data_IF_382429314218
#
_entry.id   IF_382429314218
#
_cell.length_a   1.000
_cell.length_b   1.000
_cell.length_c   1.000
_cell.angle_alpha   90.00
_cell.angle_beta   90.00
_cell.angle_gamma   90.00
#
_symmetry.space_group_name_H-M   'P 1'
#
loop_
_entity.id
_entity.type
_entity.pdbx_description
1 polymer ?
#
# COMPACT_ATOMS: atom_id res chain seq x y z
N UNK A 1 -18.22 20.22 26.30
CA UNK A 1 -19.23 19.59 25.83
C UNK A 1 -19.25 19.52 23.97
N UNK A 2 -18.64 18.95 23.28
CA UNK A 2 -18.77 19.22 21.66
C UNK A 2 -17.93 18.28 20.95
N UNK A 3 -18.67 16.96 21.33
CA UNK A 3 -18.27 15.76 20.42
C UNK A 3 -19.43 15.05 20.31
N UNK A 4 -19.96 15.14 18.99
CA UNK A 4 -20.72 14.45 18.04
C UNK A 4 -21.29 14.64 16.63
N UNK A 5 -20.14 15.45 15.50
CA UNK A 5 -21.04 15.24 14.32
C UNK A 5 -20.12 15.44 12.82
N UNK A 6 -18.82 14.10 13.41
CA UNK A 6 -18.34 13.36 12.29
C UNK A 6 -18.54 11.54 12.13
N UNK A 7 -19.71 11.75 12.40
CA UNK A 7 -20.23 10.02 12.54
C UNK A 7 -21.46 10.10 10.98
N UNK A 8 -22.08 11.41 10.66
CA UNK A 8 -23.56 11.62 9.95
C UNK A 8 -23.05 11.11 8.20
N UNK A 9 -21.51 11.51 7.70
CA UNK A 9 -21.44 11.83 6.36
C UNK A 9 -21.22 10.26 5.52
N UNK A 10 -21.13 8.87 6.06
CA UNK A 10 -20.96 7.71 5.59
C UNK A 10 -22.02 7.02 5.18
N UNK A 11 -23.15 7.27 5.43
CA UNK A 11 -24.67 6.62 5.29
C UNK A 11 -25.28 6.68 4.34
N UNK A 12 -24.70 7.92 3.54
CA UNK A 12 -25.96 8.22 1.98
C UNK A 12 -25.32 8.06 0.81
N UNK A 13 -24.18 6.55 0.56
CA UNK A 13 -24.36 6.35 -0.47
C UNK A 13 -24.81 5.19 -0.79
N UNK A 14 -25.48 4.43 -0.19
CA UNK A 14 -25.98 3.17 -0.54
C UNK A 14 -27.24 3.17 -0.51
N UNK A 15 -28.26 3.17 -2.02
CA UNK A 15 -29.01 3.41 -2.51
C UNK A 15 -28.45 2.68 -4.14
N UNK A 16 -28.10 1.12 -3.73
CA UNK A 16 -27.96 0.53 -4.92
C UNK A 16 -29.70 0.33 -5.40
N UNK A 17 -29.84 0.38 -6.95
CA UNK A 17 -30.63 -0.51 -7.54
C UNK A 17 -30.70 -1.65 -7.85
N UNK A 18 -31.29 -2.48 -7.14
CA UNK A 18 -30.86 -3.75 -7.31
C UNK A 18 -31.81 -4.31 -8.62
N UNK A 19 -32.06 -4.42 -9.75
CA UNK A 19 -32.25 -5.14 -10.64
C UNK A 19 -31.90 -6.52 -10.89
N UNK A 20 -32.64 -7.39 -10.61
CA UNK A 20 -32.58 -8.46 -10.64
C UNK A 20 -32.33 -9.34 -11.95
N UNK A 21 -31.38 -9.48 -12.62
CA UNK A 21 -30.64 -9.89 -13.92
C UNK A 21 -30.86 -11.47 -13.82
N UNK A 22 -31.05 -12.11 -14.87
CA UNK A 22 -30.33 -13.88 -15.00
C UNK A 22 -28.92 -13.89 -14.60
N UNK A 23 -29.02 -14.97 -13.84
CA UNK A 23 -27.51 -15.23 -12.84
C UNK A 23 -26.46 -15.78 -13.28
N UNK A 24 -26.08 -15.64 -14.56
CA UNK A 24 -24.46 -15.97 -14.77
C UNK A 24 -23.02 -14.73 -14.33
N UNK A 25 -22.58 -15.25 -13.83
CA UNK A 25 -21.56 -14.43 -12.96
C UNK A 25 -20.96 -14.34 -14.42
N UNK A 26 -20.56 -12.49 -15.03
CA UNK A 26 -20.09 -12.21 -15.42
C UNK A 26 -18.42 -12.32 -15.50
N UNK A 27 -17.54 -12.41 -16.01
CA UNK A 27 -15.95 -12.43 -15.92
C UNK A 27 -14.76 -11.10 -16.39
N UNK A 28 -15.54 -10.54 -17.04
CA UNK A 28 -15.29 -9.26 -17.75
C UNK A 28 -15.54 -7.73 -16.63
N UNK A 29 -14.50 -7.15 -16.93
CA UNK A 29 -14.75 -6.18 -15.87
C UNK A 29 -16.06 -5.61 -15.81
N UNK A 30 -16.36 -4.75 -14.88
CA UNK A 30 -17.57 -4.30 -14.89
C UNK A 30 -17.13 -2.85 -14.11
N UNK A 31 -18.40 -2.23 -14.84
CA UNK A 31 -18.38 -0.56 -13.73
C UNK A 31 -19.10 -0.75 -12.49
N UNK A 32 -18.78 -0.02 -11.73
CA UNK A 32 -18.93 -0.15 -10.31
C UNK A 32 -18.01 0.39 -9.19
N UNK A 33 -18.56 0.16 -7.77
CA UNK A 33 -17.47 0.32 -6.91
C UNK A 33 -17.85 -1.00 -6.05
N UNK A 34 -16.61 -1.13 -5.06
CA UNK A 34 -15.87 -1.73 -4.10
C UNK A 34 -15.55 -1.45 -2.69
N UNK A 35 -15.84 -1.86 -1.32
CA UNK A 35 -15.12 -1.64 -0.36
C UNK A 35 -14.64 -2.53 0.37
N UNK A 36 -13.25 -2.85 0.75
CA UNK A 36 -12.54 -3.56 1.36
C UNK A 36 -12.42 -3.30 2.83
N UNK A 37 -11.94 -4.64 3.38
CA UNK A 37 -11.80 -4.52 5.02
C UNK A 37 -10.37 -5.61 4.59
N UNK A 38 -9.19 -5.17 5.46
CA UNK A 38 -7.76 -6.43 5.42
C UNK A 38 -7.46 -6.14 6.76
N UNK A 39 -6.73 -7.55 7.33
CA UNK A 39 -6.07 -8.11 8.09
C UNK A 39 -5.03 -7.91 7.73
N UNK A 40 -3.74 -7.77 8.25
CA UNK A 40 -2.39 -8.37 7.94
C UNK A 40 -1.29 -8.00 8.84
N UNK A 41 -0.08 -9.03 8.42
CA UNK A 41 1.27 -9.06 8.98
C UNK A 41 2.19 -8.18 8.36
N UNK A 42 2.64 -7.48 8.81
CA UNK A 42 3.53 -6.54 8.22
C UNK A 42 5.00 -6.11 8.58
N UNK A 43 6.31 -6.59 7.93
CA UNK A 43 6.87 -6.04 7.86
C UNK A 43 8.51 -5.43 6.93
N UNK A 44 9.12 -4.55 8.42
CA UNK A 44 9.95 -3.83 6.89
C UNK A 44 11.52 -3.96 7.47
N UNK A 45 12.55 -4.24 6.99
CA UNK A 45 13.97 -4.69 7.14
C UNK A 45 15.43 -3.63 6.68
N UNK A 46 16.19 -3.49 7.00
CA UNK A 46 17.21 -2.63 6.84
C UNK A 46 18.48 -3.80 6.77
N UNK A 47 18.65 -4.67 5.96
CA UNK A 47 19.83 -6.04 6.44
C UNK A 47 21.16 -5.11 6.40
N UNK A 48 21.04 -3.83 5.92
CA UNK A 48 22.86 -3.69 6.36
C UNK A 48 23.12 -3.11 7.82
N UNK A 49 21.70 -2.65 8.13
CA UNK A 49 22.02 -2.03 9.77
C UNK A 49 21.53 -3.14 11.00
N UNK A 50 21.20 -4.12 10.25
CA UNK A 50 20.26 -5.34 11.07
C UNK A 50 18.54 -4.65 12.26
N UNK A 51 18.08 -3.52 11.14
CA UNK A 51 16.92 -2.84 11.41
C UNK A 51 15.72 -3.63 10.95
N UNK A 52 14.63 -3.72 11.92
CA UNK A 52 13.43 -4.09 11.80
C UNK A 52 12.35 -3.80 12.15
N UNK A 53 10.98 -3.50 11.68
CA UNK A 53 10.06 -3.27 11.99
C UNK A 53 8.80 -4.21 11.29
N UNK A 54 8.05 -5.12 12.96
CA UNK A 54 7.12 -5.77 12.39
C UNK A 54 5.55 -4.67 12.96
N UNK A 55 4.76 -4.95 12.42
CA UNK A 55 3.17 -4.43 12.61
C UNK A 55 1.75 -5.80 12.45
N UNK A 56 1.22 -5.89 13.00
CA UNK A 56 -0.34 -6.39 12.47
C UNK A 56 -0.57 -5.06 12.15
N UNK A 57 -1.45 -4.57 10.85
CA UNK A 57 -1.95 -3.47 10.30
C UNK A 57 -3.68 -4.02 10.34
N UNK A 58 -4.60 -3.11 10.29
CA UNK A 58 -6.06 -3.13 9.72
C UNK A 58 -5.96 -2.42 8.90
N UNK A 59 -6.92 -2.45 8.17
CA UNK A 59 -6.56 -1.61 6.42
C UNK A 59 -8.47 -1.38 6.16
N UNK A 60 -8.55 -0.39 5.18
CA UNK A 60 -9.52 -0.20 4.86
C UNK A 60 -9.05 -0.13 3.10
N UNK A 61 -10.02 -0.39 1.95
CA UNK A 61 -9.65 -0.71 0.59
C UNK A 61 -11.31 0.13 -0.05
N UNK A 62 -10.54 1.21 -0.90
CA UNK A 62 -11.67 1.50 -2.01
C UNK A 62 -11.69 1.18 -3.67
N UNK A 63 -12.28 0.49 -4.57
CA UNK A 63 -11.85 0.99 -6.36
C UNK A 63 -13.40 1.55 -6.51
N UNK A 64 -12.92 2.36 -7.35
CA UNK A 64 -13.74 2.71 -8.41
C UNK A 64 -13.61 1.76 -9.90
N UNK A 65 -14.28 1.68 -10.78
CA UNK A 65 -14.06 0.58 -12.02
C UNK A 65 -15.34 1.82 -12.73
N UNK A 66 -14.94 2.04 -13.89
CA UNK A 66 -15.44 2.24 -15.69
C UNK A 66 -15.25 1.98 -16.41
N UNK A 67 -16.19 0.33 -16.72
CA UNK A 67 -15.80 -0.47 -18.13
C UNK A 67 -16.45 0.23 -19.48
N UNK A 68 -15.37 0.20 -20.53
CA UNK A 68 -16.10 1.15 -21.59
C UNK A 68 -16.92 -0.28 -22.54
N UNK A 69 -17.51 0.04 -23.51
CA UNK A 69 -18.43 -1.11 -23.96
C UNK A 69 -17.40 -1.42 -25.05
N UNK A 70 -16.23 -1.46 -24.95
CA UNK A 70 -15.30 -1.73 -25.83
C UNK A 70 -14.02 -2.35 -24.91
N UNK A 71 -14.24 -3.10 -24.44
CA UNK A 71 -13.12 -3.89 -23.43
C UNK A 71 -12.22 -3.00 -22.79
N UNK A 72 -12.40 -1.74 -22.97
CA UNK A 72 -11.64 -1.40 -22.08
C UNK A 72 -11.55 -0.87 -21.03
N UNK A 73 -11.46 -0.85 -20.10
CA UNK A 73 -11.60 0.49 -18.86
C UNK A 73 -10.91 0.97 -17.99
N UNK A 74 -11.25 1.59 -17.15
CA UNK A 74 -10.56 2.52 -16.01
C UNK A 74 -10.81 2.56 -14.80
N UNK A 75 -9.84 2.19 -13.73
CA UNK A 75 -9.67 1.93 -12.00
C UNK A 75 -9.24 3.09 -11.34
N UNK A 76 -9.54 3.35 -10.31
CA UNK A 76 -8.79 4.07 -9.23
C UNK A 76 -9.09 2.99 -7.93
N UNK A 77 -7.94 3.56 -7.38
CA UNK A 77 -8.02 2.74 -6.21
C UNK A 77 -7.49 3.37 -4.95
N UNK A 78 -7.88 3.23 -3.75
CA UNK A 78 -7.33 3.97 -2.51
C UNK A 78 -7.06 3.06 -1.44
N UNK A 79 -5.81 2.77 -0.89
CA UNK A 79 -6.08 2.06 0.49
C UNK A 79 -5.38 2.65 1.81
N UNK A 80 -6.00 2.68 2.83
CA UNK A 80 -5.27 3.01 4.08
C UNK A 80 -5.26 2.46 4.95
N UNK A 81 -4.31 1.85 5.80
CA UNK A 81 -4.14 1.05 6.87
C UNK A 81 -3.28 1.54 8.07
N UNK A 82 -3.58 1.51 9.25
CA UNK A 82 -3.07 1.70 10.38
C UNK A 82 -2.94 0.23 11.37
N UNK A 83 -1.61 0.86 12.25
CA UNK A 83 -1.06 -0.49 13.06
C UNK A 83 -0.13 -0.16 14.16
N UNK A 84 0.10 -0.71 15.10
CA UNK A 84 1.01 -0.73 16.19
C UNK A 84 2.55 -1.77 15.65
N UNK A 85 3.63 -0.78 15.64
CA UNK A 85 4.55 -1.65 15.26
C UNK A 85 5.58 -1.73 16.26
N UNK A 86 6.51 -2.50 16.24
CA UNK A 86 7.66 -2.87 17.17
C UNK A 86 8.69 -2.53 16.22
N UNK A 87 9.91 -2.05 16.78
CA UNK A 87 10.70 -1.60 16.33
C UNK A 87 12.29 -2.74 16.80
N UNK A 88 13.45 -2.85 15.99
CA UNK A 88 14.15 -3.45 16.40
C UNK A 88 15.54 -3.07 15.83
N UNK A 89 16.65 -3.01 16.63
CA UNK A 89 18.10 -2.01 15.75
C UNK A 89 18.72 -1.08 16.87
N UNK A 90 18.91 -0.50 17.10
CA UNK A 90 19.43 0.33 18.20
C UNK A 90 19.38 0.46 19.54
N UNK A 91 18.48 -0.73 19.57
CA UNK A 91 17.33 -1.25 20.59
C UNK A 91 16.03 -1.38 20.11
N UNK A 92 15.16 -1.67 21.15
CA UNK A 92 13.72 -2.24 20.98
C UNK A 92 13.08 -1.21 21.30
N UNK A 93 11.81 -0.77 20.36
CA UNK A 93 10.80 -0.08 20.79
C UNK A 93 9.31 -0.81 20.58
N UNK A 94 8.27 -0.55 21.26
CA UNK A 94 7.28 -1.18 20.54
C UNK A 94 5.72 0.40 20.86
N UNK A 95 4.62 -0.21 20.49
CA UNK A 95 3.54 0.43 20.39
C UNK A 95 3.58 1.81 19.38
N UNK A 96 4.25 1.73 18.26
CA UNK A 96 4.74 2.91 17.01
C UNK A 96 3.79 2.58 16.58
N UNK A 97 3.15 4.02 16.54
CA UNK A 97 1.85 4.23 15.55
C UNK A 97 2.92 4.35 14.32
N UNK A 98 1.98 3.10 13.13
CA UNK A 98 2.21 2.99 11.92
C UNK A 98 1.23 2.85 10.47
N UNK A 99 1.43 3.88 9.95
CA UNK A 99 0.47 3.54 8.68
C UNK A 99 1.11 3.93 7.51
N UNK A 100 0.32 3.58 6.31
CA UNK A 100 0.36 3.98 5.19
C UNK A 100 -1.19 4.21 3.87
N UNK A 101 -0.60 5.03 3.35
CA UNK A 101 -1.97 5.21 1.79
C UNK A 101 -1.03 4.67 1.13
N UNK A 102 -2.42 4.18 0.28
CA UNK A 102 -1.59 3.64 -1.18
C UNK A 102 -2.66 4.17 -2.54
N UNK A 103 -2.75 5.15 -2.93
CA UNK A 103 -3.64 5.52 -4.45
C UNK A 103 -3.31 5.21 -6.02
N UNK A 104 -4.26 4.76 -6.66
CA UNK A 104 -3.49 4.24 -7.83
C UNK A 104 -4.93 4.97 -8.99
N UNK A 105 -4.27 5.18 -10.22
CA UNK A 105 -4.91 5.24 -11.39
C UNK A 105 -4.76 4.53 -12.66
N UNK A 106 -5.41 3.41 -12.82
CA UNK A 106 -4.94 2.77 -13.58
C UNK A 106 -5.99 2.23 -15.17
N UNK A 107 -5.45 1.98 -16.37
CA UNK A 107 -5.93 1.87 -17.42
C UNK A 107 -5.88 0.47 -17.80
N UNK A 108 -6.97 -0.03 -18.30
CA UNK A 108 -6.70 -1.43 -18.61
C UNK A 108 -7.52 -2.17 -19.86
N UNK A 109 -7.42 -3.79 -20.33
CA UNK A 109 -8.34 -4.00 -20.87
C UNK A 109 -8.17 -5.84 -21.42
N UNK A 110 -9.70 -5.99 -21.10
CA UNK A 110 -9.76 -7.45 -21.27
C UNK A 110 -10.10 -8.34 -22.09
N UNK A 111 -8.56 -9.34 -22.02
CA UNK A 111 -9.54 -10.25 -23.52
C UNK A 111 -9.84 -11.30 -22.82
N UNK A 112 -11.01 -11.69 -23.86
CA UNK A 112 -11.88 -12.62 -23.08
C UNK A 112 -11.47 -13.86 -24.33
N UNK A 113 -11.29 -15.19 -23.38
CA UNK A 113 -10.74 -16.20 -23.72
C UNK A 113 -12.04 -17.42 -23.73
N UNK A 114 -13.22 -17.54 -24.40
CA UNK A 114 -14.03 -18.18 -24.25
C UNK A 114 -13.75 -19.63 -24.89
N UNK A 115 -13.13 -20.02 -26.01
CA UNK A 115 -12.89 -21.27 -26.09
C UNK A 115 -11.68 -21.73 -25.28
N UNK A 116 -11.32 -21.86 -24.62
CA UNK A 116 -10.10 -22.46 -23.54
C UNK A 116 -10.58 -22.37 -22.20
N UNK A 117 -11.89 -22.59 -21.92
CA UNK A 117 -12.75 -22.50 -20.71
C UNK A 117 -13.05 -21.82 -19.96
N UNK A 118 -13.72 -20.91 -20.69
CA UNK A 118 -14.00 -19.42 -20.30
C UNK A 118 -13.28 -18.22 -18.52
N UNK A 119 -12.13 -18.33 -19.74
CA UNK A 119 -11.42 -16.97 -18.48
C UNK A 119 -10.84 -15.54 -19.56
N UNK A 120 -11.12 -14.59 -18.35
CA UNK A 120 -10.42 -13.09 -19.10
C UNK A 120 -9.51 -12.96 -18.49
N UNK A 121 -8.31 -12.13 -18.95
CA UNK A 121 -6.83 -11.99 -18.77
C UNK A 121 -7.16 -10.05 -19.47
N UNK A 122 -6.50 -9.52 -18.02
CA UNK A 122 -6.68 -7.89 -17.65
C UNK A 122 -5.56 -7.53 -17.62
N UNK A 123 -4.56 -7.12 -19.02
CA UNK A 123 -3.54 -6.36 -18.43
C UNK A 123 -3.95 -5.24 -18.30
N UNK A 124 -2.89 -4.28 -17.31
CA UNK A 124 -3.38 -2.98 -16.73
C UNK A 124 -1.69 -2.37 -16.62
N UNK A 125 -2.17 -1.11 -17.02
CA UNK A 125 -0.74 0.06 -16.19
C UNK A 125 -1.45 0.95 -15.95
N UNK A 126 -0.62 2.05 -15.06
CA UNK A 126 -0.72 3.03 -14.56
C UNK A 126 -0.19 4.09 -13.75
N UNK A 127 -0.54 4.95 -12.74
CA UNK A 127 0.24 5.35 -12.08
C UNK A 127 -0.32 5.41 -10.16
N UNK A 128 0.81 5.29 -9.42
CA UNK A 128 0.47 4.84 -8.06
C UNK A 128 1.58 5.95 -7.16
N UNK A 129 0.82 6.05 -6.09
CA UNK A 129 1.62 6.79 -4.96
C UNK A 129 1.52 6.08 -3.95
N UNK A 130 2.23 5.99 -3.15
CA UNK A 130 2.47 5.34 -1.68
C UNK A 130 2.84 6.56 -0.61
N UNK A 131 2.38 6.47 0.28
CA UNK A 131 2.77 7.51 1.42
C UNK A 131 3.22 6.42 3.00
N UNK A 132 3.82 6.16 3.43
CA UNK A 132 4.21 5.73 4.79
C UNK A 132 4.64 6.66 5.89
N UNK A 133 4.28 6.18 6.83
CA UNK A 133 4.47 7.46 8.11
C UNK A 133 4.76 6.46 9.30
N UNK A 134 6.04 6.25 9.78
CA UNK A 134 6.51 5.84 11.28
C UNK A 134 6.75 7.07 12.21
N UNK A 135 6.06 6.86 12.98
CA UNK A 135 5.77 8.09 14.27
C UNK A 135 6.62 7.33 15.62
N UNK A 136 8.31 6.87 14.77
CA UNK A 136 8.95 6.55 16.06
C UNK A 136 9.41 7.44 16.89
N UNK A 137 8.88 8.56 17.42
CA UNK A 137 9.57 9.17 18.25
C UNK A 137 9.95 8.74 19.69
N UNK A 138 10.97 9.37 20.52
CA UNK A 138 11.20 8.67 21.90
C UNK A 138 12.58 8.10 22.15
N UNK A 139 12.79 7.67 23.24
CA UNK A 139 14.14 6.62 23.35
C UNK A 139 13.73 5.45 23.35
N UNK A 140 14.79 4.53 22.68
CA UNK A 140 14.81 2.44 22.39
C UNK A 140 15.26 2.33 23.93
N UNK A 141 14.62 1.01 23.84
CA UNK A 141 15.45 0.55 25.34
C UNK A 141 17.00 0.64 25.39
N UNK A 142 17.78 1.04 24.35
CA UNK A 142 18.88 1.06 24.75
C UNK A 142 19.40 3.02 25.36
N UNK A 143 18.21 3.56 25.16
CA UNK A 143 18.36 5.06 25.50
C UNK A 143 18.56 5.93 24.40
N UNK A 144 19.06 5.47 23.18
CA UNK A 144 18.87 5.75 22.06
C UNK A 144 18.00 6.77 21.48
N UNK A 145 18.02 8.08 21.21
CA UNK A 145 16.42 8.39 21.09
C UNK A 145 16.06 8.27 19.24
N UNK A 146 14.81 7.92 19.02
CA UNK A 146 14.45 7.92 17.89
C UNK A 146 13.60 8.97 17.12
N UNK A 147 13.84 8.66 16.05
CA UNK A 147 12.57 9.85 15.47
C UNK A 147 11.54 9.35 14.05
N UNK A 148 10.73 10.62 13.47
CA UNK A 148 9.57 9.81 12.90
C UNK A 148 10.43 9.97 11.46
N UNK A 149 10.08 9.15 10.94
CA UNK A 149 10.40 8.58 9.44
C UNK A 149 8.84 8.82 8.54
N UNK A 150 9.14 9.57 7.25
CA UNK A 150 7.88 9.66 5.95
C UNK A 150 8.78 9.01 5.01
N UNK A 151 8.06 8.27 4.13
CA UNK A 151 8.74 8.06 2.63
C UNK A 151 7.38 7.87 1.76
N UNK A 152 7.51 8.45 0.91
CA UNK A 152 6.77 8.46 -0.31
C UNK A 152 7.45 7.74 -1.71
N UNK A 153 6.69 6.86 -2.03
CA UNK A 153 7.01 6.49 -3.67
C UNK A 153 6.35 6.83 -4.92
N UNK A 154 6.21 7.31 -5.50
CA UNK A 154 5.64 7.12 -7.24
C UNK A 154 5.66 6.22 -7.81
N UNK A 155 5.12 5.21 -8.34
CA UNK A 155 5.75 4.30 -9.04
C UNK A 155 4.68 4.51 -10.12
N UNK A 156 5.00 3.35 -10.91
CA UNK A 156 4.40 2.69 -12.32
C UNK A 156 4.01 1.27 -12.15
N UNK A 157 2.56 1.10 -11.83
CA UNK A 157 2.25 -0.21 -11.80
C UNK A 157 2.02 -1.07 -13.57
N UNK A 158 2.30 -2.03 -13.05
CA UNK A 158 2.20 -3.10 -14.66
C UNK A 158 1.48 -4.24 -14.33
N UNK A 159 0.64 -4.67 -14.54
CA UNK A 159 0.07 -6.26 -14.22
C UNK A 159 -0.90 -6.78 -15.17
N UNK A 160 -1.47 -7.98 -14.29
CA UNK A 160 -2.34 -8.98 -15.25
C UNK A 160 -3.34 -9.31 -14.28
N UNK A 161 -4.58 -8.92 -14.50
CA UNK A 161 -5.73 -9.89 -14.11
C UNK A 161 -6.35 -10.86 -14.42
N UNK A 162 -6.50 -11.78 -13.97
CA UNK A 162 -7.13 -13.33 -14.43
C UNK A 162 -8.23 -13.31 -13.72
N UNK A 163 -9.23 -13.95 -14.75
CA UNK A 163 -10.84 -13.47 -14.08
C UNK A 163 -11.00 -15.32 -14.80
N UNK A 164 -11.75 -16.05 -13.91
CA UNK A 164 -11.98 -17.51 -14.34
C UNK A 164 -13.88 -17.76 -13.39
N UNK A 165 -14.64 -18.02 -14.04
CA UNK A 165 -15.84 -18.82 -13.51
C UNK A 165 -15.47 -20.03 -12.69
N UNK A 166 -15.57 -20.05 -11.52
CA UNK A 166 -15.72 -21.50 -10.54
C UNK A 166 -16.86 -21.97 -10.54
N UNK A 167 -18.05 -21.77 -11.04
CA UNK A 167 -19.48 -22.21 -11.63
C UNK A 167 -20.42 -20.57 -11.92
N UNK A 168 -21.81 -20.81 -12.07
CA UNK A 168 -22.57 -20.09 -12.65
C UNK A 168 -22.56 -18.91 -11.61
N UNK A 169 -22.31 -18.83 -10.18
CA UNK A 169 -22.52 -17.81 -9.55
C UNK A 169 -21.26 -17.60 -8.56
N UNK A 170 -20.01 -18.11 -8.90
CA UNK A 170 -18.62 -17.70 -8.34
C UNK A 170 -17.96 -17.15 -9.10
N UNK A 171 -16.84 -16.33 -9.10
CA UNK A 171 -15.70 -16.46 -9.69
C UNK A 171 -14.06 -16.08 -9.00
N UNK A 172 -13.19 -16.61 -9.62
CA UNK A 172 -11.85 -16.20 -8.78
C UNK A 172 -10.90 -15.21 -9.66
N UNK A 173 -10.99 -14.10 -9.18
CA UNK A 173 -9.87 -13.56 -9.64
C UNK A 173 -8.73 -13.25 -9.17
N UNK A 174 -7.54 -13.21 -9.73
CA UNK A 174 -6.28 -13.40 -9.41
C UNK A 174 -5.54 -12.10 -9.94
N UNK A 175 -4.58 -11.19 -9.48
CA UNK A 175 -3.96 -10.12 -9.70
C UNK A 175 -2.38 -10.43 -9.29
N UNK A 176 -1.58 -10.36 -10.75
CA UNK A 176 -0.45 -10.08 -10.18
C UNK A 176 -0.10 -9.19 -11.03
N UNK A 177 1.19 -8.32 -10.49
CA UNK A 177 1.35 -6.79 -10.14
C UNK A 177 2.97 -6.45 -10.39
N UNK A 178 3.43 -5.79 -10.96
CA UNK A 178 5.30 -5.14 -10.98
C UNK A 178 4.97 -4.05 -10.70
N UNK A 179 5.45 -3.22 -9.89
CA UNK A 179 5.12 -2.04 -9.36
C UNK A 179 6.87 -1.04 -9.75
N UNK A 180 7.17 -0.58 -10.67
CA UNK A 180 8.17 0.11 -11.28
C UNK A 180 8.58 1.30 -10.23
N UNK A 181 9.85 1.73 -9.62
CA UNK A 181 9.68 2.73 -9.04
C UNK A 181 10.19 3.98 -9.41
N UNK A 182 9.47 5.30 -9.75
CA UNK A 182 9.97 6.46 -10.69
C UNK A 182 10.42 7.22 -9.42
N UNK A 183 10.19 7.17 -8.28
CA UNK A 183 10.40 8.09 -7.49
C UNK A 183 10.19 8.06 -6.15
N UNK A 184 11.41 8.16 -4.99
CA UNK A 184 11.12 7.60 -3.70
C UNK A 184 11.37 9.11 -2.78
N UNK A 185 11.16 9.77 -2.17
CA UNK A 185 11.81 11.00 -1.02
C UNK A 185 11.51 10.11 0.24
N UNK A 186 12.16 10.26 0.91
CA UNK A 186 12.69 9.91 2.43
C UNK A 186 12.78 10.82 3.10
N UNK A 187 11.97 11.45 4.39
CA UNK A 187 12.39 12.41 4.90
C UNK A 187 12.53 12.04 6.61
N UNK A 188 13.56 12.19 7.33
CA UNK A 188 14.40 12.08 8.37
C UNK A 188 14.29 13.06 9.04
N UNK A 189 13.35 13.14 10.60
CA UNK A 189 13.12 13.90 11.67
C UNK A 189 13.87 13.79 12.61
N UNK A 190 15.88 13.88 11.97
CA UNK A 190 16.56 13.95 13.24
C UNK A 190 16.53 14.59 14.08
N UNK A 191 15.94 16.08 13.80
CA UNK A 191 16.47 16.75 15.11
C UNK A 191 15.30 16.64 16.06
N UNK A 192 14.20 15.68 16.27
CA UNK A 192 13.89 14.65 16.91
C UNK A 192 14.64 13.82 18.16
N UNK A 193 15.52 13.73 17.71
CA UNK A 193 16.47 12.37 18.27
C UNK A 193 17.79 13.54 18.73
N UNK A 194 17.97 14.66 17.97
CA UNK A 194 18.80 15.74 19.24
C UNK A 194 18.88 17.04 18.50
N UNK A 195 18.79 18.27 18.86
CA UNK A 195 18.08 19.45 18.40
C UNK A 195 19.02 20.46 17.48
N UNK A 196 20.31 19.77 17.95
CA UNK A 196 21.32 20.57 16.95
C UNK A 196 21.88 19.31 15.28
N UNK A 197 20.75 18.52 14.75
CA UNK A 197 20.67 17.25 14.15
C UNK A 197 19.86 18.19 13.38
N UNK A 198 19.47 18.39 11.74
CA UNK A 198 19.16 19.08 10.75
C UNK A 198 18.21 17.67 10.23
N UNK A 199 17.01 18.22 9.97
CA UNK A 199 16.01 16.85 9.47
C UNK A 199 17.08 17.01 8.40
N UNK A 200 16.63 15.34 7.26
CA UNK A 200 17.35 15.38 6.32
C UNK A 200 15.90 14.55 5.17
N UNK A 201 16.53 15.10 4.24
CA UNK A 201 15.30 14.80 2.77
C UNK A 201 16.16 14.07 2.16
N UNK A 202 15.93 12.70 1.79
CA UNK A 202 16.70 11.52 0.67
C UNK A 202 15.76 11.36 -0.25
N UNK A 203 16.62 11.31 -1.86
CA UNK A 203 15.91 10.69 -2.80
C UNK A 203 16.35 9.67 -3.50
N UNK A 204 15.27 8.40 -3.95
CA UNK A 204 15.48 6.85 -3.88
C UNK A 204 14.87 6.84 -5.37
N UNK A 205 15.57 6.35 -6.41
CA UNK A 205 15.58 5.98 -7.90
C UNK A 205 15.45 5.14 -8.47
N UNK A 206 15.85 3.70 -7.17
CA UNK A 206 16.35 2.07 -7.52
C UNK A 206 14.98 0.96 -6.56
N UNK A 207 14.24 0.97 -7.39
CA UNK A 207 13.23 -0.02 -6.53
C UNK A 207 12.33 -0.46 -7.39
N UNK A 208 11.30 -1.37 -6.80
CA UNK A 208 10.40 -2.28 -7.03
C UNK A 208 9.55 -2.99 -6.16
N UNK A 209 8.06 -2.88 -6.30
CA UNK A 209 6.94 -3.45 -5.82
C UNK A 209 6.37 -5.19 -6.61
N UNK A 210 6.36 -6.09 -5.87
CA UNK A 210 5.53 -7.11 -6.38
C UNK A 210 4.93 -7.41 -5.68
N UNK A 211 3.20 -7.73 -6.46
CA UNK A 211 1.63 -7.77 -5.88
C UNK A 211 0.99 -8.77 -6.39
N UNK A 212 0.56 -9.64 -5.23
CA UNK A 212 -0.03 -11.11 -5.42
C UNK A 212 -1.60 -11.12 -4.82
N UNK A 213 -2.72 -11.28 -5.42
CA UNK A 213 -4.00 -11.40 -4.66
C UNK A 213 -4.83 -12.50 -5.60
N UNK A 214 -5.43 -12.99 -4.68
CA UNK A 214 -6.27 -14.11 -5.11
C UNK A 214 -7.77 -13.89 -4.52
N UNK A 215 -8.84 -13.55 -5.24
CA UNK A 215 -10.13 -12.92 -4.78
C UNK A 215 -11.08 -14.20 -5.04
N UNK A 216 -11.37 -14.97 -4.24
CA UNK A 216 -12.95 -15.93 -4.67
C UNK A 216 -14.26 -14.73 -4.19
N UNK A 217 -15.20 -14.87 -5.51
CA UNK A 217 -16.02 -13.96 -5.30
C UNK A 217 -17.31 -14.52 -4.98
N UNK A 218 -18.60 -14.38 -4.85
CA UNK A 218 -19.91 -14.56 -4.44
C UNK A 218 -20.61 -13.83 -4.45
N UNK A 219 -21.57 -13.68 -5.23
CA UNK A 219 -22.80 -12.56 -5.03
C UNK A 219 -21.86 -10.92 -5.24
N UNK A 220 -22.24 -10.14 -4.39
CA UNK A 220 -21.00 -8.77 -3.91
C UNK A 220 -20.27 -9.06 -3.21
N UNK A 221 -20.06 -10.00 -2.47
CA UNK A 221 -19.06 -10.30 -1.22
C UNK A 221 -17.52 -10.63 -2.09
N UNK A 222 -16.35 -10.56 -1.72
CA UNK A 222 -15.40 -11.22 -2.36
C UNK A 222 -14.17 -12.05 -0.78
N UNK A 223 -13.46 -12.35 -1.13
CA UNK A 223 -12.63 -13.30 0.36
C UNK A 223 -11.38 -13.25 -0.62
N UNK A 224 -10.58 -13.24 0.12
CA UNK A 224 -9.04 -14.15 -0.32
C UNK A 224 -8.00 -13.26 0.54
N UNK A 225 -6.90 -14.01 0.21
CA UNK A 225 -5.33 -13.80 0.90
C UNK A 225 -4.55 -12.86 -0.57
N UNK A 226 -3.99 -11.82 0.39
CA UNK A 226 -2.97 -10.83 -0.85
C UNK A 226 -1.26 -11.24 0.21
N UNK A 227 -0.74 -10.57 -0.74
CA UNK A 227 0.84 -10.53 -0.55
C UNK A 227 1.37 -8.99 -1.61
N UNK A 228 1.75 -8.08 -0.08
CA UNK A 228 2.64 -7.20 -1.10
C UNK A 228 4.40 -7.15 -0.33
N UNK A 229 5.11 -7.22 -1.62
CA UNK A 229 6.49 -6.79 -1.38
C UNK A 229 7.11 -5.86 -2.11
N UNK A 230 8.08 -4.71 -1.36
CA UNK A 230 8.74 -3.57 -1.99
C UNK A 230 10.22 -4.18 -1.82
N UNK A 231 11.07 -3.93 -2.94
CA UNK A 231 12.67 -3.44 -2.48
C UNK A 231 13.14 -2.22 -3.17
N UNK A 232 13.55 -1.66 -1.93
CA UNK A 232 13.95 0.22 -2.04
C UNK A 232 15.14 -0.21 -2.22
N UNK A 233 16.09 0.67 -2.80
CA UNK A 233 17.79 0.34 -3.06
C UNK A 233 17.98 2.28 -2.45
N UNK A 234 19.67 1.61 -1.66
CA UNK A 234 19.97 2.92 -0.64
C UNK A 234 19.57 4.14 -1.56
N UNK A 235 19.67 5.29 -0.73
CA UNK A 235 19.01 6.70 -1.48
C UNK A 235 20.20 7.21 -1.72
N UNK A 236 20.22 8.58 -2.34
CA UNK A 236 21.12 9.64 -2.49
C UNK A 236 21.67 9.84 -0.93
N UNK A 237 23.06 10.53 -0.61
CA UNK A 237 23.73 10.66 0.25
C UNK A 237 23.41 12.32 0.63
N UNK A 238 23.05 12.82 1.90
CA UNK A 238 22.96 14.24 1.73
C UNK A 238 24.11 14.66 2.97
N UNK A 239 24.57 15.59 2.37
CA UNK A 239 26.15 16.40 4.16
C UNK A 239 25.44 18.06 4.27
N UNK A 240 25.30 17.78 5.62
CA UNK A 240 25.11 18.75 6.35
C UNK A 240 26.27 19.26 7.23
N UNK A 241 26.17 20.60 7.41
CA UNK A 241 27.33 20.90 8.62
C UNK A 241 26.51 20.72 9.67
N UNK A 242 26.95 20.48 10.62
CA UNK A 242 26.50 20.79 12.28
C UNK A 242 27.33 21.26 13.17
N UNK A 243 26.98 22.20 14.16
CA UNK A 243 27.69 22.84 15.19
C UNK A 243 27.57 22.03 16.51
N UNK A 244 28.83 21.42 17.02
CA UNK A 244 28.11 20.79 18.30
C UNK A 244 29.51 20.83 19.36
N UNK A 245 29.27 21.77 20.13
CA UNK A 245 30.17 22.42 21.53
C UNK A 245 30.86 23.64 20.89
N UNK A 246 30.52 24.38 20.20
CA UNK A 246 31.08 25.09 18.95
C UNK A 246 32.11 24.68 17.70
N UNK A 247 31.98 23.55 17.30
CA UNK A 247 33.04 22.81 16.65
C UNK A 247 32.48 22.43 15.52
N UNK A 248 32.30 22.66 14.20
CA UNK A 248 32.07 22.31 12.98
C UNK A 248 32.32 20.74 12.61
N UNK A 249 30.92 19.73 12.58
CA UNK A 249 31.15 18.35 12.15
C UNK A 249 30.64 18.56 10.53
N UNK A 250 30.72 17.23 9.73
CA UNK A 250 30.24 17.40 8.36
C UNK A 250 29.07 16.01 8.85
N UNK A 251 27.95 15.86 8.73
CA UNK A 251 27.07 15.09 8.72
C UNK A 251 26.80 14.52 7.27
N UNK A 252 27.15 12.85 7.37
CA UNK A 252 26.62 12.63 5.49
C UNK A 252 25.70 11.62 5.99
N UNK A 253 24.04 11.44 5.80
CA UNK A 253 23.49 10.90 5.61
C UNK A 253 22.78 10.48 4.34
N UNK A 254 22.27 9.30 4.64
CA UNK A 254 21.39 8.49 3.35
C UNK A 254 20.24 7.26 4.05
N UNK A 255 19.40 7.10 3.27
CA UNK A 255 18.55 6.03 3.84
C UNK A 255 18.88 4.78 2.59
N UNK A 256 19.53 3.59 3.77
CA UNK A 256 19.63 2.30 3.50
C UNK A 256 19.00 1.23 2.41
N UNK A 257 19.42 0.73 1.89
CA UNK A 257 17.93 -0.39 1.04
C UNK A 257 17.54 -0.99 2.30
N UNK A 258 16.13 -1.38 1.92
CA UNK A 258 15.50 -2.03 3.09
C UNK A 258 14.37 -2.67 1.91
N UNK A 259 13.51 -3.61 2.48
CA UNK A 259 12.48 -4.42 2.32
C UNK A 259 11.33 -4.74 2.83
N UNK A 260 9.71 -4.66 2.46
CA UNK A 260 8.86 -4.86 3.38
C UNK A 260 8.40 -5.85 2.32
N UNK A 261 7.63 -6.52 3.52
CA UNK A 261 6.44 -7.53 3.17
C UNK A 261 5.30 -7.54 3.98
N UNK A 262 4.49 -7.32 2.95
CA UNK A 262 2.76 -7.71 3.71
C UNK A 262 2.23 -8.49 3.60
N UNK A 263 1.55 -9.50 4.14
CA UNK A 263 0.74 -10.59 3.57
C UNK A 263 -0.56 -10.74 4.53
N UNK A 264 -1.84 -10.98 3.92
CA UNK A 264 -2.97 -10.62 4.70
C UNK A 264 -4.28 -11.06 4.23
N UNK A 265 -5.41 -11.00 4.77
CA UNK A 265 -6.47 -11.41 4.26
C UNK A 265 -7.15 -10.30 3.77
N UNK A 266 -8.36 -10.16 2.73
CA UNK A 266 -9.34 -9.16 2.49
C UNK A 266 -10.66 -9.44 2.50
N UNK A 267 -11.49 -8.79 2.76
CA UNK A 267 -13.40 -9.04 2.35
C UNK A 267 -13.57 -7.63 1.73
N UNK A 268 -13.91 -7.86 0.87
CA UNK A 268 -14.88 -6.90 0.35
C UNK A 268 -16.66 -6.68 -0.53
N UNK A 269 -16.98 -5.60 -0.26
CA UNK A 269 -18.03 -5.39 -1.35
C UNK A 269 -18.48 -5.00 -2.01
N UNK A 270 -18.52 -5.21 -3.47
CA UNK A 270 -19.03 -4.61 -4.31
C UNK A 270 -20.39 -4.24 -4.95
N UNK A 271 -20.72 -2.86 -5.05
CA UNK A 271 -22.39 -2.18 -5.54
C UNK A 271 -22.05 -1.25 -6.70
#
# INVERSE_FOLDING_TARGET
MRKSKVLALLLCLISGYSCAQDSSVTITTQTGNTLGLTISGYQYKEPSLDVKIDAPLVGVDYAGTYAFGNDWFVKADARYVYGSAKYTGSGTQSNIPYSYYDLRGLVGYDFSFSKLGGFVLAPFTGIGYRYLFDNQGGPTSSGANSYNRSSNYVYLPIGVTHRMKVNDTHKLETVFEYDYLIQGTQVSHLSQAAPYLPDVTNQQFRGYGLRLSSMYQFSEWSVGPYVTYWNIQNSNAVTNVITVNGNNYRLTAYEPANNTIEAGIKVAYSF
#
